data_IF_049548752499
#
_entry.id   IF_049548752499
#
_cell.length_a   1.000
_cell.length_b   1.000
_cell.length_c   1.000
_cell.angle_alpha   90.00
_cell.angle_beta   90.00
_cell.angle_gamma   90.00
#
_symmetry.space_group_name_H-M   'P 1'
#
loop_
_entity.id
_entity.type
_entity.pdbx_description
1 polymer ?
#
# COMPACT_ATOMS: atom_id res chain seq x y z
N UNK A 1 9.07 -59.04 15.95
CA UNK A 1 9.12 -58.50 14.42
C UNK A 1 7.77 -57.62 14.25
N UNK A 2 8.84 -56.08 14.37
CA UNK A 2 7.45 -55.11 14.43
C UNK A 2 7.78 -54.51 12.89
N UNK A 3 7.16 -54.82 12.17
CA UNK A 3 6.89 -53.85 10.89
C UNK A 3 6.41 -52.17 10.82
N UNK A 4 7.59 -51.27 10.10
CA UNK A 4 7.70 -50.14 10.37
C UNK A 4 6.85 -49.60 8.99
N UNK A 5 5.42 -49.15 9.11
CA UNK A 5 4.59 -48.85 7.83
C UNK A 5 4.83 -47.30 8.16
N UNK A 6 5.70 -46.37 7.71
CA UNK A 6 5.61 -45.16 7.49
C UNK A 6 4.75 -44.72 6.27
N UNK A 7 3.65 -44.28 6.05
CA UNK A 7 2.96 -43.81 5.36
C UNK A 7 3.00 -42.21 5.05
N UNK A 8 4.16 -41.63 4.08
CA UNK A 8 4.35 -40.25 3.85
C UNK A 8 4.07 -40.61 2.61
N UNK A 9 2.83 -39.83 2.13
CA UNK A 9 2.08 -39.59 0.64
C UNK A 9 2.38 -38.27 0.38
N UNK A 10 4.08 -38.30 -0.23
CA UNK A 10 4.09 -37.45 -1.09
C UNK A 10 3.53 -37.16 -1.96
N UNK A 11 2.29 -37.01 -2.25
CA UNK A 11 1.92 -36.42 -3.73
C UNK A 11 2.60 -35.40 -4.52
N UNK A 12 3.06 -36.26 -5.47
CA UNK A 12 4.08 -35.72 -6.63
C UNK A 12 2.83 -35.78 -7.43
N UNK A 13 2.78 -34.24 -7.65
CA UNK A 13 1.85 -34.05 -8.51
C UNK A 13 2.48 -34.18 -10.17
N UNK A 14 2.04 -35.37 -10.64
CA UNK A 14 2.54 -35.58 -12.47
C UNK A 14 1.83 -35.10 -13.05
N UNK A 15 2.38 -33.49 -13.32
CA UNK A 15 2.23 -32.31 -14.50
C UNK A 15 1.86 -33.11 -15.81
N UNK A 16 1.06 -33.21 -16.19
CA UNK A 16 -0.04 -33.43 -17.62
C UNK A 16 1.26 -32.86 -18.17
N UNK A 17 1.58 -33.54 -19.05
CA UNK A 17 2.36 -32.87 -20.32
C UNK A 17 1.23 -32.48 -21.66
N UNK A 18 0.87 -31.57 -21.84
CA UNK A 18 -0.29 -30.73 -22.66
C UNK A 18 0.20 -30.45 -23.95
N UNK A 19 -0.48 -31.07 -25.67
CA UNK A 19 -0.20 -31.32 -26.58
C UNK A 19 0.15 -29.79 -26.82
N UNK A 20 1.10 -29.10 -27.65
CA UNK A 20 1.09 -27.85 -28.02
C UNK A 20 0.08 -27.27 -28.64
N UNK A 21 -0.57 -27.98 -29.33
CA UNK A 21 -1.75 -27.15 -29.90
C UNK A 21 -2.76 -26.85 -29.09
N UNK A 22 -3.19 -27.27 -27.81
CA UNK A 22 -4.11 -26.83 -26.97
C UNK A 22 -3.31 -26.01 -25.94
N UNK A 23 -1.89 -25.89 -25.70
CA UNK A 23 -1.21 -24.76 -25.08
C UNK A 23 -1.48 -23.39 -26.22
N UNK A 24 -1.19 -23.46 -27.38
CA UNK A 24 -1.40 -22.64 -28.00
C UNK A 24 -2.57 -21.55 -28.18
N UNK A 25 -3.88 -22.66 -28.08
CA UNK A 25 -5.56 -22.70 -28.15
C UNK A 25 -5.70 -22.09 -26.78
N UNK A 26 -5.11 -22.51 -25.32
CA UNK A 26 -4.98 -21.74 -24.08
C UNK A 26 -4.52 -20.22 -23.96
N UNK A 27 -3.54 -20.55 -24.62
CA UNK A 27 -3.13 -18.68 -24.59
C UNK A 27 -3.60 -17.53 -25.47
N UNK A 28 -4.64 -18.45 -26.70
CA UNK A 28 -5.35 -16.86 -27.31
C UNK A 28 -6.39 -17.11 -26.58
N UNK A 29 -7.33 -18.13 -25.76
CA UNK A 29 -8.22 -17.41 -25.30
C UNK A 29 -7.94 -16.72 -23.77
N UNK A 30 -7.00 -17.10 -23.56
CA UNK A 30 -5.87 -16.42 -22.74
C UNK A 30 -5.96 -14.49 -23.25
N UNK A 31 -5.22 -14.33 -23.78
CA UNK A 31 -5.26 -13.04 -24.51
C UNK A 31 -6.27 -12.63 -25.10
N UNK A 32 -7.51 -12.84 -25.21
CA UNK A 32 -9.03 -12.96 -26.08
C UNK A 32 -9.80 -12.33 -24.96
N UNK A 33 -9.76 -13.23 -23.61
CA UNK A 33 -9.75 -12.73 -22.47
C UNK A 33 -9.53 -10.97 -21.70
N UNK A 34 -7.81 -11.27 -22.03
CA UNK A 34 -7.01 -10.12 -21.88
C UNK A 34 -7.54 -9.02 -22.32
N UNK A 35 -8.00 -8.89 -23.86
CA UNK A 35 -7.78 -7.71 -24.54
C UNK A 35 -9.46 -7.40 -24.48
N UNK A 36 -10.34 -8.22 -24.29
CA UNK A 36 -11.81 -7.87 -23.57
C UNK A 36 -12.13 -7.59 -21.84
N UNK A 37 -10.81 -6.87 -21.44
CA UNK A 37 -10.60 -6.53 -19.97
C UNK A 37 -11.27 -7.91 -19.13
N UNK A 38 -11.54 -8.64 -19.14
CA UNK A 38 -11.72 -10.38 -18.77
C UNK A 38 -10.50 -10.77 -17.67
N UNK A 39 -10.42 -9.26 -16.87
CA UNK A 39 -8.74 -10.13 -16.00
C UNK A 39 -9.25 -11.24 -15.33
N UNK A 40 -10.03 -11.54 -14.52
CA UNK A 40 -10.21 -12.42 -13.75
C UNK A 40 -10.40 -14.30 -14.29
N UNK A 41 -11.11 -14.06 -15.83
CA UNK A 41 -11.06 -15.35 -16.75
C UNK A 41 -9.49 -15.32 -17.48
N UNK A 42 -9.01 -13.95 -17.71
CA UNK A 42 -7.32 -14.32 -18.35
C UNK A 42 -6.59 -14.43 -17.09
N UNK A 43 -6.66 -14.11 -15.88
CA UNK A 43 -5.70 -14.18 -14.92
C UNK A 43 -5.30 -15.77 -14.57
N UNK A 44 -7.06 -16.29 -14.54
CA UNK A 44 -6.97 -17.92 -13.86
C UNK A 44 -6.23 -18.75 -15.43
N UNK A 45 -6.33 -18.83 -16.36
CA UNK A 45 -5.84 -19.37 -17.56
C UNK A 45 -4.34 -19.00 -17.63
N UNK A 46 -3.99 -17.59 -17.62
CA UNK A 46 -2.91 -17.99 -17.58
C UNK A 46 -2.07 -18.23 -16.51
N UNK A 47 -2.40 -18.13 -15.39
CA UNK A 47 -1.71 -18.61 -14.38
C UNK A 47 -1.61 -20.14 -14.23
N UNK A 48 -2.30 -20.91 -14.81
CA UNK A 48 -2.20 -22.13 -15.09
C UNK A 48 -0.96 -22.81 -16.36
N UNK A 49 -0.86 -22.08 -16.90
CA UNK A 49 -0.21 -21.86 -18.24
C UNK A 49 1.08 -21.58 -18.05
N UNK A 50 1.59 -20.38 -17.03
CA UNK A 50 2.79 -19.99 -16.32
C UNK A 50 3.10 -20.96 -15.75
N UNK A 51 2.55 -21.73 -14.68
CA UNK A 51 3.23 -23.24 -13.84
C UNK A 51 3.74 -24.18 -14.43
N UNK A 52 2.98 -24.19 -15.64
CA UNK A 52 3.17 -25.75 -16.56
C UNK A 52 4.36 -25.02 -17.61
N UNK A 53 4.43 -23.94 -18.29
CA UNK A 53 5.11 -22.95 -19.45
C UNK A 53 6.83 -24.04 -19.36
N UNK A 54 7.32 -23.64 -18.03
CA UNK A 54 8.96 -23.90 -17.90
C UNK A 54 9.24 -25.17 -18.22
N UNK A 55 8.01 -26.20 -17.79
CA UNK A 55 8.46 -27.49 -18.41
C UNK A 55 8.06 -27.85 -19.20
N UNK A 56 7.30 -27.24 -20.37
CA UNK A 56 6.85 -27.68 -21.57
C UNK A 56 8.09 -27.10 -22.32
N UNK A 57 8.40 -26.01 -21.98
CA UNK A 57 9.90 -25.15 -22.99
C UNK A 57 11.18 -26.38 -22.66
N UNK A 58 11.18 -26.71 -21.64
CA UNK A 58 12.33 -27.46 -21.24
C UNK A 58 12.79 -29.10 -21.52
N UNK A 59 10.81 -29.40 -22.28
CA UNK A 59 10.84 -30.65 -22.77
C UNK A 59 10.44 -30.44 -24.42
N UNK A 60 10.60 -29.10 -25.00
CA UNK A 60 10.68 -28.88 -26.00
C UNK A 60 9.51 -28.74 -26.82
N UNK A 61 8.23 -29.11 -26.25
CA UNK A 61 6.97 -29.08 -26.64
C UNK A 61 6.38 -27.43 -27.08
N UNK A 62 7.03 -26.62 -26.34
CA UNK A 62 6.59 -25.58 -27.22
C UNK A 62 8.18 -24.60 -27.46
N UNK A 63 7.63 -23.77 -28.22
CA UNK A 63 9.22 -23.06 -28.82
C UNK A 63 9.26 -21.68 -27.86
N UNK A 64 10.16 -21.32 -27.77
CA UNK A 64 10.68 -20.18 -27.03
C UNK A 64 9.66 -18.95 -27.34
N UNK A 65 9.30 -18.76 -28.58
CA UNK A 65 8.59 -17.99 -28.89
C UNK A 65 6.78 -17.70 -28.42
N UNK A 66 6.99 -19.23 -27.99
CA UNK A 66 5.39 -18.80 -27.36
C UNK A 66 5.62 -19.09 -25.42
N UNK A 67 6.58 -19.42 -25.31
CA UNK A 67 6.81 -19.93 -23.78
C UNK A 67 7.27 -18.24 -23.48
N UNK A 68 7.83 -16.93 -24.00
CA UNK A 68 8.23 -15.96 -23.67
C UNK A 68 6.65 -15.05 -23.73
N UNK A 69 6.12 -15.56 -24.52
CA UNK A 69 4.64 -14.96 -24.63
C UNK A 69 3.36 -15.35 -23.72
N UNK A 70 3.95 -16.35 -23.09
CA UNK A 70 2.90 -17.44 -21.62
C UNK A 70 3.50 -16.22 -20.76
N UNK A 71 4.87 -16.31 -20.44
CA UNK A 71 5.57 -15.47 -19.14
C UNK A 71 5.24 -14.01 -19.79
N UNK A 72 5.47 -13.64 -20.85
CA UNK A 72 5.39 -12.21 -20.82
C UNK A 72 3.93 -11.53 -20.53
N UNK A 73 2.83 -12.49 -20.85
CA UNK A 73 0.93 -11.83 -20.14
C UNK A 73 0.53 -12.73 -19.08
N UNK A 74 1.49 -13.09 -18.33
CA UNK A 74 1.25 -13.66 -16.98
C UNK A 74 2.15 -12.37 -16.18
N UNK A 75 3.39 -12.27 -16.49
CA UNK A 75 4.00 -10.73 -16.01
C UNK A 75 3.05 -9.25 -15.48
N UNK A 76 2.84 -9.13 -17.13
CA UNK A 76 1.87 -7.86 -17.40
C UNK A 76 0.68 -7.79 -16.62
N UNK A 77 -0.39 -9.39 -16.74
CA UNK A 77 -1.51 -9.21 -15.96
C UNK A 77 -1.01 -9.04 -14.19
N UNK A 78 -0.29 -9.88 -13.57
CA UNK A 78 0.58 -9.74 -12.37
C UNK A 78 1.11 -7.94 -12.18
N UNK A 79 1.58 -7.30 -12.90
CA UNK A 79 2.01 -6.35 -12.91
C UNK A 79 0.73 -5.43 -12.46
N UNK A 80 -0.51 -5.61 -13.40
CA UNK A 80 -1.79 -4.62 -13.42
C UNK A 80 -2.89 -5.63 -12.36
N UNK A 81 -2.72 -6.33 -12.15
CA UNK A 81 -3.71 -6.85 -10.80
C UNK A 81 -2.84 -6.77 -9.48
N UNK A 82 -1.69 -6.71 -9.28
CA UNK A 82 -1.27 -6.77 -7.93
C UNK A 82 -1.15 -5.27 -6.93
N UNK A 83 -0.92 -4.15 -7.77
CA UNK A 83 -1.14 -2.62 -7.22
C UNK A 83 -2.19 -2.38 -6.64
N UNK A 84 -3.75 -2.88 -7.33
CA UNK A 84 -4.96 -2.94 -7.33
C UNK A 84 -5.48 -2.90 -5.66
N UNK A 85 -5.67 -1.43 -4.90
CA UNK A 85 -5.61 -1.69 -3.48
C UNK A 85 -7.36 -1.52 -3.86
N UNK A 86 -8.07 -1.85 -2.39
CA UNK A 86 -9.02 -2.56 -2.23
C UNK A 86 -10.19 -1.41 -2.49
N UNK A 87 -10.07 -0.36 -2.31
CA UNK A 87 -10.75 1.19 -2.53
C UNK A 87 -11.14 1.06 -4.69
N UNK A 88 -10.28 0.38 -5.29
CA UNK A 88 -10.21 0.68 -6.82
C UNK A 88 -11.33 -0.51 -7.75
N UNK A 89 -12.21 -1.01 -6.96
CA UNK A 89 -13.12 -1.97 -7.29
C UNK A 89 -13.14 -4.07 -6.93
N UNK A 90 -13.77 -4.56 -7.76
CA UNK A 90 -14.20 -5.98 -7.25
C UNK A 90 -12.70 -6.65 -7.32
N UNK A 91 -11.94 -6.50 -6.56
CA UNK A 91 -10.86 -7.54 -5.96
C UNK A 91 -10.60 -8.67 -7.21
N UNK A 92 -9.94 -8.66 -8.09
CA UNK A 92 -9.66 -10.21 -8.95
C UNK A 92 -8.81 -11.46 -8.67
N UNK A 93 -7.90 -10.61 -7.53
CA UNK A 93 -7.01 -11.41 -6.76
C UNK A 93 -7.38 -11.56 -5.31
N UNK A 94 -7.40 -12.57 -4.39
CA UNK A 94 -7.63 -12.65 -3.06
C UNK A 94 -6.60 -12.36 -2.02
N UNK A 95 -6.73 -11.81 -1.23
CA UNK A 95 -5.90 -11.74 0.01
C UNK A 95 -4.41 -12.45 -0.21
N UNK A 96 -5.52 -13.34 -0.47
CA UNK A 96 -3.81 -14.91 -0.14
C UNK A 96 -3.13 -14.96 -1.31
N UNK A 97 -3.54 -14.64 -2.80
CA UNK A 97 -3.33 -14.91 -3.97
C UNK A 97 -2.52 -13.72 -3.84
N UNK A 98 -2.49 -12.58 -3.30
CA UNK A 98 -1.43 -11.61 -3.72
C UNK A 98 -0.52 -11.89 -2.39
N UNK A 99 -0.66 -12.35 -1.81
CA UNK A 99 0.57 -12.78 -0.37
C UNK A 99 1.85 -13.96 -1.58
N UNK A 100 0.87 -14.74 -1.55
CA UNK A 100 1.79 -15.56 -2.27
C UNK A 100 2.70 -15.12 -3.68
N UNK A 101 2.05 -14.52 -4.62
CA UNK A 101 2.51 -13.56 -5.25
C UNK A 101 3.61 -13.03 -5.10
N UNK A 102 3.00 -11.90 -4.58
CA UNK A 102 4.16 -11.16 -4.04
C UNK A 102 5.45 -11.88 -3.18
N UNK A 103 5.57 -12.45 -2.22
CA UNK A 103 6.61 -14.03 -2.16
C UNK A 103 7.04 -14.38 -3.46
N UNK A 104 6.30 -14.94 -4.01
CA UNK A 104 7.52 -15.66 -5.09
C UNK A 104 8.14 -14.80 -6.44
N UNK A 105 7.65 -13.48 -5.98
CA UNK A 105 8.36 -12.22 -6.32
C UNK A 105 9.79 -12.06 -5.93
N UNK A 106 9.17 -11.73 -4.13
CA UNK A 106 10.17 -11.03 -3.31
C UNK A 106 11.76 -12.03 -3.03
N UNK A 107 11.11 -13.17 -2.68
CA UNK A 107 12.02 -14.40 -2.70
C UNK A 107 13.19 -14.92 -4.11
N UNK A 108 12.79 -14.11 -5.00
CA UNK A 108 13.98 -13.98 -6.39
C UNK A 108 13.32 -15.39 -7.05
N UNK A 109 12.82 -16.07 -6.94
CA UNK A 109 12.23 -17.49 -7.34
C UNK A 109 12.08 -16.96 -9.03
N UNK A 110 11.39 -16.44 -9.59
CA UNK A 110 11.07 -15.82 -10.70
C UNK A 110 12.35 -15.78 -11.89
N UNK A 111 13.28 -14.93 -10.80
CA UNK A 111 14.91 -14.99 -11.70
C UNK A 111 15.39 -16.20 -11.73
N UNK A 112 15.42 -17.17 -10.94
CA UNK A 112 15.62 -18.17 -10.44
C UNK A 112 15.30 -19.37 -11.30
N UNK A 113 13.80 -19.44 -11.65
CA UNK A 113 13.19 -20.02 -12.72
C UNK A 113 13.90 -19.63 -13.87
N UNK A 114 13.80 -18.46 -14.62
CA UNK A 114 14.22 -17.75 -15.47
C UNK A 114 15.65 -18.33 -15.87
N UNK A 115 16.89 -18.32 -15.15
CA UNK A 115 17.83 -19.22 -14.89
C UNK A 115 17.97 -20.60 -15.12
N UNK A 116 17.09 -21.25 -14.78
CA UNK A 116 17.23 -22.59 -14.77
C UNK A 116 16.82 -22.75 -16.31
N UNK A 117 16.15 -22.26 -16.74
CA UNK A 117 15.79 -22.41 -18.76
C UNK A 117 16.67 -21.84 -19.28
N UNK A 118 17.88 -20.24 -19.07
CA UNK A 118 18.69 -19.78 -20.17
C UNK A 118 19.90 -20.30 -19.97
N UNK A 119 20.09 -20.43 -18.90
CA UNK A 119 21.68 -20.62 -17.85
C UNK A 119 22.13 -19.54 -17.26
N UNK A 120 21.97 -18.01 -18.41
CA UNK A 120 22.64 -17.42 -17.69
C UNK A 120 21.71 -16.03 -17.85
N UNK A 121 21.62 -14.81 -16.86
CA UNK A 121 21.20 -13.32 -17.45
C UNK A 121 21.13 -12.84 -18.58
N UNK A 122 22.43 -12.97 -19.55
CA UNK A 122 22.60 -12.46 -20.98
C UNK A 122 21.73 -13.27 -21.89
N UNK A 123 21.12 -14.55 -21.67
CA UNK A 123 20.57 -15.30 -22.47
C UNK A 123 18.60 -15.06 -22.51
N UNK A 124 18.90 -14.51 -21.48
CA UNK A 124 16.89 -14.31 -20.96
C UNK A 124 16.64 -13.11 -21.72
N UNK A 125 15.48 -13.25 -22.61
CA UNK A 125 15.02 -11.75 -23.21
C UNK A 125 14.85 -10.78 -22.77
N UNK A 126 14.76 -10.31 -22.90
CA UNK A 126 15.24 -8.00 -22.54
C UNK A 126 13.72 -8.16 -22.38
N UNK A 127 12.53 -8.39 -23.04
CA UNK A 127 11.23 -8.01 -22.77
C UNK A 127 10.54 -8.28 -20.96
N UNK A 128 11.20 -9.87 -21.33
CA UNK A 128 10.76 -10.48 -19.67
C UNK A 128 11.41 -10.15 -18.66
N UNK A 129 13.02 -9.47 -18.26
CA UNK A 129 13.58 -8.83 -17.57
C UNK A 129 12.66 -7.90 -17.29
N UNK A 130 12.36 -6.54 -18.08
CA UNK A 130 12.00 -5.41 -18.35
C UNK A 130 10.74 -5.44 -17.71
N UNK A 131 9.87 -6.62 -18.17
CA UNK A 131 8.44 -6.52 -16.97
C UNK A 131 9.01 -7.45 -16.04
N UNK A 132 10.12 -8.05 -15.20
CA UNK A 132 9.85 -8.44 -14.14
C UNK A 132 10.27 -7.38 -12.84
N UNK A 133 11.16 -6.38 -13.98
CA UNK A 133 11.61 -5.42 -12.95
C UNK A 133 10.52 -4.30 -12.90
N UNK A 134 9.77 -3.58 -13.95
CA UNK A 134 8.46 -3.13 -13.43
C UNK A 134 7.25 -3.87 -12.90
N UNK A 135 7.82 -5.36 -12.20
CA UNK A 135 6.98 -5.55 -11.12
C UNK A 135 7.30 -5.44 -9.92
N UNK A 136 8.45 -5.37 -9.69
CA UNK A 136 9.42 -5.04 -9.04
C UNK A 136 9.21 -3.73 -8.35
N UNK A 137 9.14 -3.02 -9.07
CA UNK A 137 9.24 -1.75 -9.00
C UNK A 137 7.36 -1.09 -8.76
N UNK A 138 6.01 -1.92 -8.81
CA UNK A 138 5.13 -1.71 -9.01
C UNK A 138 4.25 -2.62 -7.53
N UNK A 139 5.01 -2.86 -6.84
CA UNK A 139 4.65 -4.05 -5.73
C UNK A 139 4.61 -2.98 -4.48
N UNK A 140 3.88 -2.52 -3.53
CA UNK A 140 4.52 -1.73 -2.25
C UNK A 140 5.11 -2.01 -1.64
N UNK A 141 4.51 -3.43 -1.22
CA UNK A 141 5.49 -3.78 -0.36
C UNK A 141 7.16 -4.73 -1.16
N UNK A 142 7.07 -4.92 -1.98
CA UNK A 142 8.40 -5.17 -2.57
C UNK A 142 9.45 -3.23 -2.94
N UNK A 143 8.27 -2.45 -2.81
CA UNK A 143 9.19 -1.20 -2.48
C UNK A 143 10.27 -0.71 -1.88
N UNK A 144 10.73 -1.40 -1.61
CA UNK A 144 12.20 -1.04 -1.07
C UNK A 144 13.03 -1.25 -2.01
N UNK A 145 13.08 0.30 -2.59
CA UNK A 145 14.27 0.98 -3.88
C UNK A 145 15.12 0.38 -3.55
N UNK A 146 15.76 -0.35 -2.53
CA UNK A 146 17.23 -0.57 -2.02
C UNK A 146 17.22 -2.10 -2.66
N UNK A 147 16.54 -3.02 -2.74
CA UNK A 147 16.24 -4.43 -3.15
C UNK A 147 16.25 -4.32 -4.61
N UNK A 148 15.65 -3.16 -5.21
CA UNK A 148 15.27 -3.23 -6.75
C UNK A 148 16.73 -2.68 -7.18
N UNK A 149 17.38 -1.60 -6.57
CA UNK A 149 18.63 -1.26 -6.67
C UNK A 149 19.40 -2.54 -6.65
N UNK A 150 19.71 -3.18 -5.36
CA UNK A 150 20.49 -4.25 -5.80
C UNK A 150 19.94 -5.41 -6.78
N UNK A 151 19.25 -5.85 -7.05
CA UNK A 151 18.58 -6.83 -7.98
C UNK A 151 19.32 -6.43 -9.23
N UNK A 152 19.16 -5.01 -9.74
CA UNK A 152 19.56 -4.29 -11.04
C UNK A 152 21.30 -4.51 -10.92
N UNK A 153 21.68 -4.12 -9.75
CA UNK A 153 22.96 -4.09 -9.98
C UNK A 153 23.43 -4.97 -10.01
N UNK A 154 23.35 -6.31 -9.83
CA UNK A 154 23.89 -8.06 -9.54
C UNK A 154 23.81 -8.14 -11.43
N UNK A 155 22.62 -7.73 -12.19
CA UNK A 155 22.21 -8.69 -13.38
C UNK A 155 23.08 -7.29 -14.56
N UNK A 156 23.10 -6.21 -14.07
CA UNK A 156 23.67 -4.99 -15.04
C UNK A 156 24.76 -5.35 -15.84
N UNK A 157 25.94 -6.07 -15.00
CA UNK A 157 27.55 -6.28 -15.61
C UNK A 157 27.10 -7.59 -16.87
N UNK A 158 25.81 -8.09 -16.51
CA UNK A 158 25.73 -9.26 -16.61
C UNK A 158 25.07 -9.41 -18.15
N UNK A 159 24.03 -7.56 -18.48
CA UNK A 159 24.32 -7.44 -19.48
C UNK A 159 24.88 -7.28 -20.57
N UNK A 160 24.97 -7.39 -21.94
CA UNK A 160 25.59 -7.75 -23.28
C UNK A 160 24.71 -6.31 -23.93
N UNK A 161 25.30 -5.03 -23.59
CA UNK A 161 25.14 -3.52 -24.21
C UNK A 161 26.05 -3.48 -25.18
N UNK A 162 26.98 -4.11 -25.45
CA UNK A 162 27.95 -4.32 -26.43
C UNK A 162 27.00 -4.98 -27.90
N UNK A 163 26.96 -5.74 -28.26
CA UNK A 163 26.44 -6.96 -29.21
C UNK A 163 24.94 -6.76 -29.51
N UNK A 164 24.24 -5.93 -28.47
CA UNK A 164 22.57 -5.62 -28.69
C UNK A 164 22.40 -4.38 -27.88
N UNK A 165 22.92 -3.25 -29.13
CA UNK A 165 22.75 -2.09 -28.66
C UNK A 165 21.51 -1.68 -29.71
N UNK A 166 20.83 -2.67 -30.32
CA UNK A 166 19.18 -1.75 -31.14
C UNK A 166 18.18 -2.48 -30.21
N UNK A 167 18.67 -3.51 -29.22
CA UNK A 167 17.43 -4.08 -28.17
C UNK A 167 16.97 -2.81 -27.58
N UNK A 168 15.70 -2.45 -28.31
CA UNK A 168 14.77 -1.92 -27.66
C UNK A 168 14.36 -2.07 -26.01
N UNK A 169 14.16 -3.03 -25.54
CA UNK A 169 13.69 -3.92 -24.29
C UNK A 169 15.01 -3.65 -23.48
N UNK A 170 16.06 -3.71 -24.14
CA UNK A 170 17.23 -3.44 -23.38
C UNK A 170 17.68 -1.99 -23.08
N UNK A 171 17.62 -1.00 -23.37
CA UNK A 171 17.56 0.30 -23.88
C UNK A 171 16.49 0.85 -22.75
N UNK A 172 15.18 0.23 -23.18
CA UNK A 172 14.27 0.70 -22.19
C UNK A 172 13.94 0.29 -21.22
N UNK A 173 14.59 -0.72 -20.45
CA UNK A 173 14.95 -0.91 -18.84
C UNK A 173 16.27 -0.49 -18.52
N UNK A 174 17.17 -0.08 -18.78
CA UNK A 174 18.19 1.23 -18.60
C UNK A 174 17.66 2.35 -18.69
N UNK A 175 16.81 3.08 -19.14
CA UNK A 175 16.29 4.24 -19.19
C UNK A 175 15.21 4.57 -18.48
N UNK A 176 14.97 2.94 -17.64
CA UNK A 176 13.87 3.31 -16.79
C UNK A 176 14.65 3.47 -15.28
N UNK A 177 15.63 2.39 -15.34
CA UNK A 177 16.64 2.83 -13.98
C UNK A 177 17.30 3.83 -13.96
N UNK A 178 17.74 4.92 -15.32
CA UNK A 178 18.45 5.69 -15.34
C UNK A 178 17.82 7.30 -15.21
N UNK A 179 16.22 7.00 -15.49
CA UNK A 179 15.39 8.26 -16.08
C UNK A 179 14.34 7.94 -14.45
N UNK A 180 14.14 7.27 -14.03
CA UNK A 180 12.86 7.03 -13.18
C UNK A 180 13.22 6.16 -12.13
N UNK A 181 14.51 5.09 -11.35
CA UNK A 181 14.52 4.68 -10.30
C UNK A 181 15.32 5.34 -9.77
N UNK A 182 17.03 5.59 -10.37
CA UNK A 182 17.63 6.32 -9.56
C UNK A 182 17.48 7.64 -9.13
N UNK A 183 16.63 8.41 -9.95
CA UNK A 183 16.22 9.79 -9.90
C UNK A 183 15.12 10.03 -8.34
N UNK A 184 14.31 9.20 -8.43
CA UNK A 184 13.17 8.99 -7.15
C UNK A 184 14.01 8.73 -5.85
N UNK A 185 15.58 8.10 -6.47
CA UNK A 185 16.54 7.82 -4.79
C UNK A 185 17.68 8.73 -4.80
N UNK A 186 17.45 9.88 -5.63
CA UNK A 186 18.61 10.95 -5.21
C UNK A 186 19.78 10.19 -6.06
N UNK A 187 20.26 8.60 -6.11
CA UNK A 187 21.07 8.53 -7.13
C UNK A 187 21.77 8.69 -8.67
N UNK A 188 21.91 10.62 -8.66
CA UNK A 188 22.04 10.97 -9.76
C UNK A 188 23.16 10.46 -10.05
N UNK A 189 24.33 10.62 -9.21
CA UNK A 189 25.89 9.86 -10.44
C UNK A 189 25.84 8.75 -10.69
N UNK A 190 25.34 8.12 -10.69
CA UNK A 190 25.16 6.55 -11.07
C UNK A 190 24.57 6.25 -11.96
N UNK A 191 22.98 7.20 -11.90
CA UNK A 191 22.78 7.42 -13.93
C UNK A 191 24.35 8.53 -14.78
N UNK A 192 24.23 9.37 -14.03
CA UNK A 192 25.20 10.34 -14.97
C UNK A 192 26.81 9.08 -15.27
N UNK A 193 26.88 8.34 -14.37
CA UNK A 193 28.22 7.40 -14.96
C UNK A 193 27.81 6.24 -15.79
N UNK A 194 26.56 6.17 -15.87
CA UNK A 194 25.90 5.03 -16.43
C UNK A 194 25.23 5.53 -17.82
N UNK A 195 25.23 6.82 -17.94
CA UNK A 195 25.18 7.25 -19.53
C UNK A 195 26.70 7.73 -20.06
N UNK A 196 27.63 8.23 -19.76
CA UNK A 196 28.51 8.15 -20.24
C UNK A 196 29.33 6.93 -20.44
N UNK A 197 29.23 5.53 -20.09
CA UNK A 197 30.46 4.50 -19.88
C UNK A 197 29.19 3.51 -21.01
N UNK A 198 28.10 3.29 -20.84
CA UNK A 198 27.39 2.42 -21.68
C UNK A 198 27.22 2.61 -23.00
N UNK A 199 27.24 1.68 -23.73
CA UNK A 199 27.22 1.64 -24.79
C UNK A 199 25.87 1.91 -25.83
N UNK A 200 25.09 2.42 -25.25
CA UNK A 200 23.69 2.36 -25.83
C UNK A 200 23.46 3.63 -25.43
N UNK A 201 24.46 4.62 -24.86
CA UNK A 201 23.95 5.91 -24.66
C UNK A 201 25.13 7.18 -25.65
N UNK A 202 26.88 5.79 -25.80
CA UNK A 202 27.60 5.78 -26.35
C UNK A 202 27.46 7.36 -27.69
N UNK A 203 26.58 7.38 -28.43
CA UNK A 203 26.32 8.63 -29.80
C UNK A 203 25.53 9.82 -29.13
N UNK A 204 24.79 9.77 -27.86
CA UNK A 204 24.49 11.00 -27.68
C UNK A 204 24.37 11.07 -26.30
N UNK A 205 25.33 11.27 -25.20
CA UNK A 205 25.78 11.72 -24.29
C UNK A 205 25.23 12.53 -23.36
N UNK A 206 25.31 13.57 -23.93
CA UNK A 206 25.26 15.10 -23.69
C UNK A 206 23.84 15.35 -23.76
N UNK A 207 23.48 14.76 -25.26
CA UNK A 207 21.55 14.76 -24.88
C UNK A 207 20.75 14.07 -23.72
N UNK A 208 21.43 12.86 -23.14
CA UNK A 208 20.91 12.21 -21.95
C UNK A 208 21.51 12.73 -20.95
N UNK A 209 22.57 13.38 -21.00
CA UNK A 209 22.59 13.90 -19.48
C UNK A 209 21.85 15.32 -18.79
N UNK A 210 21.47 15.90 -20.25
CA UNK A 210 20.59 17.11 -20.37
C UNK A 210 19.32 16.72 -19.73
N UNK A 211 18.77 15.59 -20.14
CA UNK A 211 17.67 14.94 -19.97
C UNK A 211 17.62 14.30 -18.47
N UNK A 212 18.43 14.13 -18.32
CA UNK A 212 18.71 13.79 -16.27
C UNK A 212 18.93 15.14 -15.57
N UNK A 213 19.40 16.21 -16.24
CA UNK A 213 19.33 17.27 -15.37
C UNK A 213 18.15 17.49 -15.41
N UNK A 214 17.65 18.17 -16.43
CA UNK A 214 15.81 18.39 -16.64
C UNK A 214 14.90 17.67 -15.09
N UNK A 215 15.19 16.30 -14.97
CA UNK A 215 14.75 15.64 -14.57
C UNK A 215 15.16 16.02 -13.19
N UNK A 216 16.66 15.69 -12.73
CA UNK A 216 17.15 16.14 -11.62
C UNK A 216 16.47 17.18 -11.20
N UNK A 217 16.48 18.85 -11.79
CA UNK A 217 15.47 19.65 -11.68
C UNK A 217 13.89 19.67 -10.72
N UNK A 218 13.27 19.27 -11.93
CA UNK A 218 11.87 18.66 -11.43
C UNK A 218 11.70 18.30 -10.79
N UNK A 219 12.64 17.32 -10.18
CA UNK A 219 12.40 15.72 -9.23
C UNK A 219 12.42 17.03 -7.89
N UNK A 220 13.74 17.98 -7.86
CA UNK A 220 14.25 18.63 -6.75
C UNK A 220 12.85 19.26 -5.67
N UNK A 221 12.30 19.86 -7.25
CA UNK A 221 11.38 21.25 -6.93
C UNK A 221 10.52 20.49 -6.87
N UNK A 222 9.71 19.29 -7.09
CA UNK A 222 8.57 18.11 -6.41
C UNK A 222 8.72 18.08 -5.09
N UNK A 223 9.96 17.46 -4.25
CA UNK A 223 10.20 17.58 -3.36
C UNK A 223 10.30 18.53 -2.22
N UNK A 224 10.72 19.52 -3.01
CA UNK A 224 10.27 21.11 -2.27
C UNK A 224 8.72 21.29 -2.15
N UNK A 225 8.14 21.47 -3.09
CA UNK A 225 6.41 21.16 -2.85
C UNK A 225 5.88 20.67 -1.97
N UNK A 226 6.37 18.96 -2.45
CA UNK A 226 5.77 18.74 -1.26
C UNK A 226 5.75 18.66 0.27
N UNK A 227 7.47 18.62 0.56
CA UNK A 227 7.76 19.07 1.57
C UNK A 227 7.15 20.55 2.57
N UNK A 228 7.00 21.20 1.31
CA UNK A 228 5.92 22.46 2.35
C UNK A 228 4.74 22.30 2.54
N UNK A 229 3.65 21.53 1.74
CA UNK A 229 2.45 21.31 1.53
C UNK A 229 2.48 20.41 2.94
N UNK A 230 3.54 19.53 2.79
CA UNK A 230 3.44 18.62 4.56
C UNK A 230 3.48 18.92 5.91
N UNK A 231 4.59 20.00 5.75
CA UNK A 231 4.44 20.87 6.91
C UNK A 231 3.47 21.97 7.04
N UNK A 232 3.01 22.68 5.76
CA UNK A 232 1.74 23.47 6.25
C UNK A 232 0.31 22.56 6.82
N UNK A 233 0.20 21.42 6.53
CA UNK A 233 -0.56 20.48 7.37
C UNK A 233 -0.69 19.95 8.06
N UNK A 234 0.88 19.98 8.27
CA UNK A 234 1.39 19.12 10.25
C UNK A 234 0.92 20.44 11.10
N UNK A 235 0.94 22.02 10.29
CA UNK A 235 0.58 23.12 11.27
C UNK A 235 -0.83 23.12 11.88
N UNK A 236 -1.61 23.26 9.79
CA UNK A 236 -3.16 23.27 10.88
C UNK A 236 -3.15 22.18 11.73
N UNK A 237 -2.49 20.95 11.55
CA UNK A 237 -3.18 19.85 12.56
C UNK A 237 -2.67 20.32 13.86
N UNK A 238 -1.53 20.89 14.29
CA UNK A 238 -1.39 21.55 15.27
C UNK A 238 -2.26 22.55 16.12
N UNK A 239 -2.35 23.40 14.88
CA UNK A 239 -3.52 24.48 15.47
C UNK A 239 -4.66 24.27 15.68
N UNK A 240 -5.18 22.90 14.83
CA UNK A 240 -6.27 21.90 15.64
C UNK A 240 -6.58 21.44 16.60
N UNK A 241 -5.21 20.88 17.00
CA UNK A 241 -5.66 20.14 18.17
C UNK A 241 -5.27 21.56 19.29
N UNK A 242 -4.25 22.52 19.39
CA UNK A 242 -4.62 23.45 20.48
C UNK A 242 -6.34 24.12 20.38
N UNK A 243 -6.61 24.64 19.38
CA UNK A 243 -8.06 25.22 19.30
C UNK A 243 -8.93 24.05 20.44
N UNK A 244 -9.12 22.78 19.82
CA UNK A 244 -9.56 21.60 20.39
C UNK A 244 -9.24 21.51 22.00
N UNK A 245 -7.90 21.52 22.48
CA UNK A 245 -7.52 21.65 24.25
C UNK A 245 -8.11 22.57 24.63
N UNK A 246 -8.29 24.16 24.20
CA UNK A 246 -8.56 25.76 24.58
C UNK A 246 -9.92 25.28 24.53
N UNK A 247 -10.84 24.61 23.55
CA UNK A 247 -12.14 24.37 23.85
C UNK A 247 -12.87 23.59 24.73
N UNK A 248 -11.77 22.79 25.12
CA UNK A 248 -12.18 21.17 26.16
C UNK A 248 -11.74 21.99 28.03
N UNK A 249 -10.67 22.81 27.79
CA UNK A 249 -10.57 23.67 28.42
C UNK A 249 -11.57 25.07 29.20
N UNK A 250 -12.40 25.54 28.43
CA UNK A 250 -13.10 26.24 28.09
C UNK A 250 -14.45 24.99 28.82
N UNK A 251 -15.00 24.37 28.39
CA UNK A 251 -15.93 23.44 29.02
C UNK A 251 -15.81 23.03 30.13
N UNK A 252 -14.56 22.74 30.54
CA UNK A 252 -14.28 21.99 31.80
C UNK A 252 -14.44 23.68 32.98
N UNK A 253 -13.88 24.73 32.53
CA UNK A 253 -13.95 25.83 33.20
C UNK A 253 -15.62 26.29 33.63
N UNK A 254 -16.67 26.03 33.24
CA UNK A 254 -17.75 25.98 32.22
C UNK A 254 -18.59 25.46 32.97
N UNK A 255 -18.34 23.98 33.08
CA UNK A 255 -18.87 22.95 33.87
C UNK A 255 -18.75 23.45 35.77
N UNK A 256 -17.35 23.88 35.61
CA UNK A 256 -17.26 23.79 37.10
C UNK A 256 -17.90 25.42 37.83
N UNK A 257 -17.76 26.35 37.04
CA UNK A 257 -18.48 27.28 37.78
C UNK A 257 -20.50 27.02 37.58
N UNK A 258 -20.52 26.22 36.12
CA UNK A 258 -22.37 25.54 36.63
C UNK A 258 -22.15 24.75 37.71
N UNK A 259 -20.82 24.01 38.20
CA UNK A 259 -20.78 23.03 39.68
C UNK A 259 -21.05 23.50 40.35
N UNK A 260 -20.29 24.91 41.03
CA UNK A 260 -20.36 25.76 41.57
C UNK A 260 -21.62 26.71 42.28
N UNK A 261 -22.10 27.41 41.21
CA UNK A 261 -23.24 27.86 40.86
C UNK A 261 -24.81 27.09 41.32
N UNK A 262 -24.56 26.06 41.04
CA UNK A 262 -25.95 25.02 41.51
C UNK A 262 -25.53 24.66 42.92
N UNK A 263 -24.42 24.55 43.54
CA UNK A 263 -24.12 24.56 44.98
C UNK A 263 -24.93 25.48 45.64
N UNK A 264 -24.41 26.48 44.78
CA UNK A 264 -24.38 27.81 45.78
C UNK A 264 -26.28 27.83 45.97
N UNK A 265 -26.96 27.95 44.84
CA UNK A 265 -28.65 28.09 45.06
C UNK A 265 -28.76 26.82 45.45
N UNK A 266 -28.50 25.46 46.05
CA UNK A 266 -28.79 24.62 46.79
C UNK A 266 -28.42 24.55 48.52
N UNK A 267 -27.21 25.74 48.58
CA UNK A 267 -27.21 26.33 50.05
C UNK A 267 -27.88 26.99 50.32
N UNK A 268 -28.43 28.51 49.49
CA UNK A 268 -29.51 29.07 49.36
C UNK A 268 -30.72 28.57 50.05
N UNK A 269 -31.16 27.72 49.14
CA UNK A 269 -32.13 26.86 49.59
C UNK A 269 -32.45 26.48 50.58
N UNK A 270 -31.45 25.49 50.78
CA UNK A 270 -31.59 24.87 52.61
C UNK A 270 -31.33 26.03 53.84
N UNK A 271 -30.87 27.11 53.46
CA UNK A 271 -30.38 28.23 54.27
C UNK A 271 -31.75 28.78 54.32
N UNK A 272 -32.65 29.08 53.75
CA UNK A 272 -34.45 29.63 53.60
C UNK A 272 -35.11 28.79 54.09
N UNK A 273 -34.58 27.13 54.00
CA UNK A 273 -35.52 26.36 54.74
C UNK A 273 -35.45 26.02 56.31
N UNK A 274 -33.79 26.11 56.63
CA UNK A 274 -33.68 26.67 57.88
C UNK A 274 -33.83 27.99 58.44
N UNK A 275 -34.74 28.88 57.92
CA UNK A 275 -34.82 30.26 58.40
C UNK A 275 -36.16 29.77 58.35
N UNK A 276 -36.80 29.67 57.11
CA UNK A 276 -38.58 28.92 57.61
C UNK A 276 -38.94 28.35 58.50
N UNK A 277 -38.17 26.99 58.51
CA UNK A 277 -38.62 26.45 59.73
C UNK A 277 -38.28 26.98 61.46
N UNK A 278 -36.98 27.86 61.71
CA UNK A 278 -36.92 28.81 62.94
C UNK A 278 -38.28 30.00 63.08
N UNK A 279 -38.50 30.53 62.53
CA UNK A 279 -39.68 31.24 62.16
C UNK A 279 -41.15 30.22 62.66
N UNK A 280 -41.35 28.82 61.89
CA UNK A 280 -42.45 28.27 62.65
C UNK A 280 -42.08 27.72 64.14
N UNK A 281 -41.40 27.76 64.69
CA UNK A 281 -41.00 27.40 66.34
C UNK A 281 -41.75 28.47 67.06
N UNK A 282 -41.42 29.61 66.29
CA UNK A 282 -41.92 30.65 67.71
C UNK A 282 -43.56 31.48 67.12
N UNK A 283 -44.42 30.85 66.85
CA UNK A 283 -45.52 31.25 66.77
C UNK A 283 -46.26 30.41 67.27
N UNK A 284 -46.37 28.91 68.43
CA UNK A 284 -47.19 28.23 68.34
C UNK A 284 -47.36 28.04 69.86
N UNK A 285 -47.66 29.36 70.79
CA UNK A 285 -47.97 29.03 72.30
C UNK A 285 -49.22 29.27 72.52
N UNK A 286 -50.28 28.61 73.05
CA UNK A 286 -51.59 28.58 73.27
C UNK A 286 -52.25 29.54 74.51
N UNK A 287 -53.09 30.36 74.03
CA UNK A 287 -53.87 30.63 75.29
C UNK A 287 -54.47 31.83 75.47
N UNK A 288 -55.41 32.48 74.82
CA UNK A 288 -56.32 33.96 75.07
C UNK A 288 -57.78 34.38 74.91
N UNK A 289 -58.56 32.84 75.19
CA UNK A 289 -59.85 32.64 74.94
C UNK A 289 -60.35 33.13 76.42
N UNK A 290 -59.69 33.44 77.07
CA UNK A 290 -60.70 34.08 78.83
C UNK A 290 -60.84 35.03 79.04
N UNK A 291 -60.35 36.36 78.02
CA UNK A 291 -59.71 37.50 78.32
C UNK A 291 -61.25 38.69 77.98
N UNK A 292 -62.39 37.74 76.68
CA UNK A 292 -62.89 39.07 76.38
C UNK A 292 -64.57 38.63 77.09
N UNK A 293 -64.90 37.34 77.86
CA UNK A 293 -66.05 37.36 78.60
C UNK A 293 -66.40 38.39 79.84
N UNK A 294 -65.12 38.84 80.20
CA UNK A 294 -65.17 40.14 81.37
C UNK A 294 -65.18 41.90 80.90
N UNK A 295 -65.33 41.48 79.48
CA UNK A 295 -65.66 43.25 78.75
C UNK A 295 -66.78 43.49 78.73
N UNK A 296 -68.04 42.49 78.80
CA UNK A 296 -69.49 42.20 78.34
C UNK A 296 -70.13 42.34 79.90
N UNK A 297 -69.42 42.70 81.08
CA UNK A 297 -70.53 42.54 82.30
C UNK A 297 -69.87 43.80 82.75
N UNK A 298 -69.33 44.78 81.98
CA UNK A 298 -68.83 46.27 82.19
C UNK A 298 -69.50 47.40 81.55
N UNK A 299 -70.13 46.80 80.49
CA UNK A 299 -70.74 47.94 79.63
C UNK A 299 -71.66 47.67 79.14
N UNK A 300 -72.93 47.75 80.06
CA UNK A 300 -74.10 47.67 79.73
C UNK A 300 -74.17 49.45 78.95
#
# INVERSE_FOLDING_TARGET
>A
MNGSYSSGSQYESSSIILPKSMIESRYQLCEKNFRNKNFGKSYKEISDLYETSFKHFTREVIDESLFVKIVQLYFVQVGLLLPQDDNHGPRVLSRGERQKISKYFKDETVMNDLLEVYDDVYNIPSNLLLNLFFIYYSIDELQNKDFLCLQFSRIYPMLDFEKKPEDENLKNLLNFFVFKVFVELNHYEKSFKIIEKNPIYSSNVNQYNEKLNKMKASHLEREKVFASKKKEQQDREKQQQKQEAVKQQEAKKNRNLKYRSLKEIKKEANDDKERSMFNRSYNQSPNAEDNQQLMKKLLG
#
